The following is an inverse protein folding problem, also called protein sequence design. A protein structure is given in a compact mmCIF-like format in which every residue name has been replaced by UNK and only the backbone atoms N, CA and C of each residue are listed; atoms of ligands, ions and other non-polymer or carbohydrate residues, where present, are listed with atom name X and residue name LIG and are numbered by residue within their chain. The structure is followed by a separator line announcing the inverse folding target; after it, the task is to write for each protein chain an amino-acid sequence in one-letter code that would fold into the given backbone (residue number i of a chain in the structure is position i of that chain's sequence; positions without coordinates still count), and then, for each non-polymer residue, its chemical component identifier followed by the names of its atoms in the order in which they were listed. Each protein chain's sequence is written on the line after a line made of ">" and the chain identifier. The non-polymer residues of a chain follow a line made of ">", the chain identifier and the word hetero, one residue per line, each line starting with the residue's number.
data_IF_334744688206
#
_entry.id   IF_334744688206
#
_cell.length_a   1.000
_cell.length_b   1.000
_cell.length_c   1.000
_cell.angle_alpha   90.00
_cell.angle_beta   90.00
_cell.angle_gamma   90.00
#
_symmetry.space_group_name_H-M   'P 1'
#
loop_
_entity.id
_entity.type
_entity.pdbx_description
1 polymer ?
#
# COMPACT_ATOMS: atom_id res chain seq x y z
N UNK A 1 -7.23 15.42 -2.36
CA UNK A 1 -6.53 15.17 -1.76
C UNK A 1 -5.05 15.75 -1.72
N UNK A 2 -4.58 16.95 -1.20
CA UNK A 2 -3.60 17.22 -1.12
C UNK A 2 -2.06 16.09 -1.14
N UNK A 3 -2.05 15.04 -0.47
CA UNK A 3 -0.98 14.21 -0.48
C UNK A 3 -1.31 13.48 -1.92
N UNK A 4 -2.67 13.35 -2.27
CA UNK A 4 -2.03 12.09 -3.30
C UNK A 4 -1.72 12.97 -4.59
N UNK A 5 -2.14 14.73 -4.64
CA UNK A 5 -1.67 15.36 -5.76
C UNK A 5 -0.17 15.14 -5.57
N UNK A 6 0.60 15.30 -4.58
CA UNK A 6 2.23 15.55 -4.60
C UNK A 6 2.57 14.00 -4.40
N UNK A 7 2.46 13.03 -4.28
CA UNK A 7 2.46 11.34 -4.57
C UNK A 7 2.06 11.59 -5.87
N UNK A 8 1.48 11.88 -6.82
CA UNK A 8 1.33 11.50 -8.54
C UNK A 8 2.13 12.69 -8.86
N UNK A 9 2.78 13.70 -8.82
CA UNK A 9 3.66 14.46 -9.26
C UNK A 9 4.98 14.48 -8.56
N UNK A 10 4.95 13.53 -7.95
CA UNK A 10 6.03 13.17 -7.37
C UNK A 10 7.13 14.26 -6.24
N UNK A 11 6.56 15.01 -5.68
CA UNK A 11 6.87 16.20 -5.23
C UNK A 11 6.36 16.05 -3.56
N UNK A 12 6.09 15.04 -3.16
CA UNK A 12 5.91 14.51 -1.88
C UNK A 12 7.25 14.70 -1.20
N UNK A 13 7.27 15.29 -0.40
CA UNK A 13 8.93 15.43 0.66
C UNK A 13 9.02 13.39 0.91
N UNK A 14 10.56 13.26 1.17
CA UNK A 14 10.97 11.99 1.56
C UNK A 14 10.85 11.71 2.58
N UNK A 15 10.43 12.69 3.62
CA UNK A 15 10.41 12.02 4.97
C UNK A 15 8.95 12.00 5.21
N UNK A 16 7.83 12.51 4.49
CA UNK A 16 6.59 12.57 4.27
C UNK A 16 5.59 10.99 4.09
N UNK A 17 6.95 10.33 3.05
CA UNK A 17 6.10 9.22 2.54
C UNK A 17 6.65 8.10 3.62
N UNK A 18 5.14 8.25 4.59
CA UNK A 18 5.23 7.51 5.83
C UNK A 18 4.49 6.21 5.36
N UNK A 19 4.80 5.04 6.74
CA UNK A 19 4.06 3.97 6.18
C UNK A 19 2.57 4.20 6.81
N UNK A 20 1.73 4.75 6.79
CA UNK A 20 0.74 5.23 7.43
C UNK A 20 0.00 5.95 6.01
N UNK A 21 1.25 6.76 5.39
CA UNK A 21 0.55 7.84 4.17
C UNK A 21 0.56 6.56 2.95
N UNK A 22 1.41 5.47 2.91
CA UNK A 22 1.26 4.17 1.73
C UNK A 22 -0.55 4.19 2.07
N UNK A 23 -0.81 3.85 3.37
CA UNK A 23 -2.07 2.85 3.49
C UNK A 23 -3.40 4.59 2.66
N UNK A 24 -3.45 5.28 3.17
CA UNK A 24 -4.08 6.90 2.53
C UNK A 24 -3.82 7.12 1.32
N UNK A 25 -2.55 6.19 0.16
CA UNK A 25 -3.03 6.37 -0.77
C UNK A 25 -3.52 5.06 -1.28
N UNK A 26 -3.60 3.94 -0.60
CA UNK A 26 -4.20 2.94 -0.89
C UNK A 26 -5.98 3.15 -0.73
N UNK A 27 -6.33 3.52 0.71
CA UNK A 27 -7.46 4.21 0.60
C UNK A 27 -7.95 5.07 -0.58
N UNK A 28 -7.53 5.61 -0.77
CA UNK A 28 -7.75 6.66 -2.24
C UNK A 28 -7.82 6.06 -3.50
N UNK A 29 -7.27 5.52 -4.01
CA UNK A 29 -7.24 4.58 -5.49
C UNK A 29 -8.58 3.45 -5.02
N UNK A 30 -8.42 2.83 -3.83
CA UNK A 30 -9.52 1.41 -4.09
C UNK A 30 -11.09 2.33 -3.66
N UNK A 31 -10.94 3.50 -3.38
CA UNK A 31 -12.56 3.73 -3.40
C UNK A 31 -12.68 4.71 -5.05
N UNK A 32 -11.65 5.25 -5.57
CA UNK A 32 -11.85 5.83 -6.60
C UNK A 32 -11.83 5.06 -7.99
N UNK A 33 -11.24 3.73 -7.92
CA UNK A 33 -11.16 2.92 -9.06
C UNK A 33 -11.60 1.44 -8.45
N UNK A 34 -12.01 0.60 -9.29
CA UNK A 34 -12.18 -0.98 -9.23
C UNK A 34 -10.62 -1.08 -8.85
N UNK A 35 -10.64 -2.19 -8.17
CA UNK A 35 -9.75 -2.92 -7.50
C UNK A 35 -8.23 -3.29 -8.57
N UNK A 36 -8.49 -4.10 -9.23
CA UNK A 36 -7.16 -3.96 -10.84
C UNK A 36 -6.86 -2.96 -11.17
N UNK A 37 -7.65 -1.65 -11.49
CA UNK A 37 -7.69 -0.57 -11.63
C UNK A 37 -6.25 -0.29 -10.62
N UNK A 38 -6.74 -0.11 -9.38
CA UNK A 38 -6.33 0.99 -8.33
C UNK A 38 -5.17 0.48 -7.48
N UNK A 39 -4.59 -0.72 -7.95
CA UNK A 39 -4.04 -1.86 -7.88
C UNK A 39 -2.70 -1.52 -8.84
N UNK A 40 -3.22 -1.16 -10.05
CA UNK A 40 -1.87 -0.79 -10.78
C UNK A 40 -2.25 0.41 -10.66
N UNK A 41 -2.51 1.48 -10.78
CA UNK A 41 -1.88 3.01 -10.02
C UNK A 41 -1.30 3.05 -8.85
N UNK A 42 -1.62 2.29 -7.38
CA UNK A 42 -0.57 2.16 -6.59
C UNK A 42 0.38 1.64 -7.07
N UNK A 43 0.55 0.32 -7.57
CA UNK A 43 2.19 -0.42 -8.20
C UNK A 43 3.41 0.44 -8.78
N UNK A 44 2.66 1.40 -9.62
CA UNK A 44 3.06 1.83 -10.67
C UNK A 44 3.36 3.51 -9.84
N UNK A 45 3.08 4.50 -9.28
CA UNK A 45 2.77 5.37 -8.29
C UNK A 45 4.06 5.03 -7.72
N UNK A 46 3.89 3.94 -6.56
CA UNK A 46 5.17 3.65 -5.90
C UNK A 46 6.41 4.02 -6.41
N UNK A 47 6.55 2.96 -7.55
CA UNK A 47 7.92 2.65 -8.15
C UNK A 47 8.19 4.10 -9.00
N UNK A 48 7.42 4.42 -9.33
CA UNK A 48 7.76 5.81 -9.82
C UNK A 48 8.43 6.83 -8.51
N UNK A 49 7.22 7.01 -7.91
CA UNK A 49 7.87 8.14 -6.78
C UNK A 49 8.92 7.31 -6.30
N UNK A 50 9.90 6.10 -5.64
CA UNK A 50 10.77 5.74 -5.44
C UNK A 50 11.74 6.58 -5.95
N UNK A 51 11.47 5.93 -7.62
CA UNK A 51 12.58 6.62 -8.53
C UNK A 51 12.94 8.14 -8.19
N UNK A 52 11.93 8.78 -8.11
CA UNK A 52 12.00 10.56 -8.31
C UNK A 52 12.90 10.68 -6.98
N UNK A 53 12.72 10.01 -5.88
CA UNK A 53 13.43 10.40 -4.50
C UNK A 53 15.11 9.74 -4.81
N UNK A 54 15.99 9.26 -5.76
CA UNK A 54 16.50 8.60 -5.70
C UNK A 54 16.88 6.95 -5.33
N UNK A 55 15.62 6.77 -5.28
CA UNK A 55 15.39 4.49 -4.80
C UNK A 55 15.59 4.03 -6.14
N UNK A 56 15.68 2.80 -5.77
CA UNK A 56 15.56 1.96 -6.89
C UNK A 56 14.67 0.87 -6.67
N UNK A 57 14.14 0.29 -7.27
CA UNK A 57 13.20 -0.67 -7.63
C UNK A 57 13.76 -2.02 -8.46
N UNK A 58 14.12 -3.00 -7.44
CA UNK A 58 14.84 -3.65 -8.10
C UNK A 58 14.64 -4.93 -7.31
N UNK A 59 14.93 -6.21 -7.23
CA UNK A 59 14.74 -7.58 -6.97
C UNK A 59 15.21 -8.24 -5.14
N UNK A 60 16.04 -6.68 -4.79
CA UNK A 60 16.07 -6.74 -3.24
C UNK A 60 15.77 -4.98 -2.66
N UNK A 61 15.61 -4.35 -3.14
CA UNK A 61 14.90 -2.59 -3.02
C UNK A 61 14.05 -2.15 -3.21
N UNK A 62 13.54 -1.69 -2.66
CA UNK A 62 12.10 -0.32 -3.04
C UNK A 62 10.98 -1.39 -3.51
N UNK A 63 10.12 -1.29 -4.51
CA UNK A 63 9.06 -2.27 -4.04
C UNK A 63 8.49 -3.18 -4.33
N UNK A 64 7.49 -3.58 -3.16
CA UNK A 64 7.75 -5.04 -3.07
C UNK A 64 6.26 -5.54 -3.22
N UNK A 65 5.94 -6.47 -4.73
CA UNK A 65 4.86 -6.87 -5.20
C UNK A 65 3.97 -7.40 -4.22
N UNK A 66 4.29 -8.19 -3.30
CA UNK A 66 3.30 -8.96 -1.90
C UNK A 66 2.87 -8.18 -1.18
N UNK A 67 3.63 -7.52 -0.53
CA UNK A 67 3.51 -6.69 0.65
C UNK A 67 2.65 -5.74 0.01
N UNK A 68 2.35 -5.18 -1.15
CA UNK A 68 1.78 -4.04 -1.83
C UNK A 68 0.16 -4.88 -2.17
N UNK A 69 0.14 -5.98 -2.55
CA UNK A 69 -0.97 -6.19 -3.12
C UNK A 69 -1.36 -7.06 -1.75
N UNK A 70 -1.00 -7.36 -0.51
CA UNK A 70 -1.69 -8.03 0.73
C UNK A 70 -2.17 -6.63 1.57
N UNK A 71 -1.36 -5.64 1.37
CA UNK A 71 -2.34 -4.34 2.38
C UNK A 71 -3.14 -3.63 1.11
N UNK A 72 -3.19 -3.72 -0.23
CA UNK A 72 -4.13 -3.07 -0.88
C UNK A 72 -5.45 -3.65 -0.58
N UNK A 73 -5.20 -5.12 -0.93
CA UNK A 73 -6.14 -6.45 -0.48
C UNK A 73 -7.09 -5.67 0.93
N UNK A 74 -6.14 -6.24 1.59
CA UNK A 74 -7.03 -5.32 3.55
C UNK A 74 -7.73 -4.27 3.31
N UNK A 75 -7.16 -3.19 3.19
CA UNK A 75 -7.85 -1.63 2.50
C UNK A 75 -9.48 -2.05 1.95
N UNK A 76 -9.16 -3.19 0.61
CA UNK A 76 -10.14 -3.12 -0.48
C UNK A 76 -11.22 -3.89 0.74
N UNK A 77 -11.29 -5.03 1.46
CA UNK A 77 -11.99 -5.37 2.48
C UNK A 77 -12.75 -4.91 3.59
N UNK A 78 -11.97 -3.66 3.97
CA UNK A 78 -12.43 -2.62 4.96
C UNK A 78 -13.45 -1.95 4.27
N UNK A 79 -13.05 -1.42 2.78
CA UNK A 79 -14.17 -0.47 2.45
C UNK A 79 -15.35 -1.26 1.51
N UNK A 80 -15.26 -2.60 1.33
CA UNK A 80 -16.46 -3.26 0.93
C UNK A 80 -17.12 -3.81 2.33
N UNK A 81 -16.53 -4.15 2.95
CA UNK A 81 -17.24 -4.64 4.50
C UNK A 81 -18.27 -3.54 5.36
N UNK A 82 -17.36 -2.69 5.29
CA UNK A 82 -18.34 -0.95 5.80
C UNK A 82 -19.08 -0.20 4.97
N UNK A 83 -18.74 -1.06 3.31
CA UNK A 83 -19.94 0.12 2.16
C UNK A 83 -19.59 1.16 2.37
N UNK A 84 -18.50 1.54 1.92
CA UNK A 84 -17.67 3.02 2.41
C UNK A 84 -17.73 3.70 1.02
N UNK A 85 -17.86 4.52 0.39
CA UNK A 85 -17.73 5.50 -0.90
C UNK A 85 -17.56 6.03 -0.77
N UNK A 86 -16.90 6.91 -0.15
CA UNK A 86 -15.78 8.26 0.06
C UNK A 86 -15.20 8.67 1.01
N UNK A 87 -14.01 9.61 0.79
CA UNK A 87 -13.40 9.53 2.02
C UNK A 87 -13.31 10.88 2.71
N UNK A 88 -14.26 10.42 4.03
CA UNK A 88 -14.70 11.74 5.26
C UNK A 88 -13.32 11.63 5.99
N UNK A 89 -13.43 12.58 7.06
CA UNK A 89 -12.26 13.24 8.04
C UNK A 89 -12.67 11.40 8.63
N UNK A 90 -13.84 11.61 9.41
CA UNK A 90 -14.16 10.29 10.00
C UNK A 90 -13.94 8.77 9.61
N UNK A 91 -14.31 8.90 8.36
CA UNK A 91 -13.81 7.59 7.74
C UNK A 91 -12.19 7.16 8.16
N UNK A 92 -11.70 8.49 7.64
CA UNK A 92 -10.04 8.15 7.77
C UNK A 92 -10.00 8.35 9.06
N UNK A 93 -10.24 9.07 10.15
CA UNK A 93 -10.16 8.73 11.36
C UNK A 93 -10.16 7.45 11.83
N UNK A 94 -10.91 6.76 11.70
CA UNK A 94 -11.25 5.01 11.97
C UNK A 94 -10.46 4.29 11.29
N UNK A 95 -10.26 4.64 9.85
CA UNK A 95 -9.10 3.62 8.63
C UNK A 95 -7.75 3.83 9.68
N UNK A 96 -7.53 5.04 9.89
CA UNK A 96 -6.41 4.75 10.70
C UNK A 96 -5.77 4.30 11.99
N UNK A 97 -7.22 4.25 12.58
CA UNK A 97 -7.10 3.09 14.10
C UNK A 97 -6.99 1.36 13.66
N UNK A 98 -7.32 1.20 11.99
CA UNK A 98 -7.58 -0.29 12.20
C UNK A 98 -6.40 -1.03 12.69
N UNK A 99 -6.29 -2.17 12.79
CA UNK A 99 -5.16 -2.84 13.28
C UNK A 99 -4.38 -3.30 12.00
N UNK A 100 -4.91 -3.58 11.37
CA UNK A 100 -3.69 -3.72 9.71
C UNK A 100 -2.71 -2.96 9.35
N UNK A 101 -2.86 -1.68 9.73
CA UNK A 101 -2.59 -0.58 9.72
C UNK A 101 -1.30 -0.89 9.87
N UNK A 102 -0.69 -1.60 11.51
CA UNK A 102 0.70 -2.03 11.97
C UNK A 102 0.99 -2.79 11.18
N UNK A 103 2.70 -2.72 11.50
CA UNK A 103 3.89 -2.98 10.53
C UNK A 103 3.94 -4.58 10.76
N UNK A 104 3.60 -4.82 12.22
CA UNK A 104 3.91 -6.37 12.51
C UNK A 104 2.73 -7.08 11.62
N UNK A 105 1.69 -6.60 11.26
CA UNK A 105 0.37 -7.41 11.07
C UNK A 105 0.39 -8.45 9.71
N UNK A 106 1.53 -8.17 9.11
CA UNK A 106 1.61 -8.69 7.72
C UNK A 106 2.61 -10.13 8.40
N UNK A 107 3.37 -10.33 9.74
CA UNK A 107 4.07 -11.13 10.01
C UNK A 107 3.38 -12.18 10.68
N UNK A 108 1.90 -12.28 11.24
CA UNK A 108 0.85 -12.85 11.19
C UNK A 108 0.54 -14.09 9.68
N UNK A 109 0.76 -13.40 8.69
CA UNK A 109 0.58 -14.24 7.03
C UNK A 109 1.75 -14.59 6.70
N UNK A 110 3.34 -14.63 7.07
CA UNK A 110 4.51 -14.60 6.03
C UNK A 110 5.38 -14.47 7.48
N UNK A 111 6.09 -15.32 6.97
CA UNK A 111 7.66 -15.77 7.85
C UNK A 111 8.40 -14.76 7.22
N UNK A 112 9.25 -14.35 7.95
CA UNK A 112 9.88 -13.18 7.63
C UNK A 112 10.96 -13.51 6.36
N UNK A 113 11.60 -14.72 6.70
CA UNK A 113 12.22 -15.39 5.48
C UNK A 113 11.82 -15.33 4.44
N UNK A 114 10.71 -16.04 4.45
CA UNK A 114 9.57 -15.92 2.79
C UNK A 114 9.28 -14.89 2.29
N UNK A 115 8.91 -13.57 2.93
CA UNK A 115 8.29 -12.57 2.45
C UNK A 115 9.56 -11.59 2.27
N UNK A 116 10.67 -11.75 2.72
CA UNK A 116 11.72 -10.89 2.47
C UNK A 116 12.63 -11.32 1.07
N UNK A 117 12.00 -12.82 0.75
CA UNK A 117 12.67 -13.44 -0.77
C UNK A 117 12.46 -12.59 -2.05
N UNK A 118 13.41 -12.80 -2.77
CA UNK A 118 13.41 -12.38 -4.20
C UNK A 118 12.06 -12.29 -4.71
N UNK A 119 11.50 -13.64 -5.04
CA UNK A 119 10.51 -13.83 -5.50
C UNK A 119 8.90 -13.51 -4.69
N UNK A 120 8.53 -13.43 -3.72
CA UNK A 120 7.70 -12.25 -2.72
C UNK A 120 7.92 -10.69 -3.64
N UNK A 121 8.86 -10.30 -3.46
CA UNK A 121 9.28 -8.57 -4.15
C UNK A 121 8.93 -8.69 -5.48
N UNK A 122 8.68 -9.78 -6.40
CA UNK A 122 8.57 -9.28 -7.98
C UNK A 122 7.70 -10.12 -8.51
N UNK A 123 6.70 -10.92 -7.48
CA UNK A 123 5.58 -11.22 -7.67
C UNK A 123 4.58 -12.01 -6.41
N UNK A 124 3.39 -11.41 -6.52
CA UNK A 124 2.30 -12.16 -5.35
C UNK A 124 2.80 -13.96 -4.77
N UNK A 125 2.84 -13.90 -3.97
CA UNK A 125 3.46 -15.05 -3.12
C UNK A 125 1.94 -15.32 -2.12
N UNK A 126 1.27 -16.20 -1.85
CA UNK A 126 0.24 -16.85 -0.87
C UNK A 126 0.94 -16.95 0.20
N UNK A 127 0.25 -16.36 1.35
CA UNK A 127 0.34 -16.42 2.58
C UNK A 127 1.43 -18.01 3.27
N UNK A 128 2.30 -17.98 3.72
CA UNK A 128 2.94 -19.66 4.33
C UNK A 128 3.16 -19.93 5.69
N UNK A 129 2.01 -18.83 6.41
CA UNK A 129 1.15 -18.91 7.45
C UNK A 129 0.31 -19.17 7.64
N UNK A 130 -0.59 -20.18 8.70
CA UNK A 130 -2.20 -20.01 8.77
C UNK A 130 -3.06 -19.72 10.00
#
# INVERSE_FOLDING_TARGET
>A
MKLIEQFENCTLPKEEWTHENHFVVALWYCIKCPLPEAIQKISNGIKKYNESVGGQNTDDAGYHETITLFYTSAVADYLITRKITSVTAEILHDFLQQPFLKKEFISRFYSQEYLMSKEARLQWLAPDKN
#
